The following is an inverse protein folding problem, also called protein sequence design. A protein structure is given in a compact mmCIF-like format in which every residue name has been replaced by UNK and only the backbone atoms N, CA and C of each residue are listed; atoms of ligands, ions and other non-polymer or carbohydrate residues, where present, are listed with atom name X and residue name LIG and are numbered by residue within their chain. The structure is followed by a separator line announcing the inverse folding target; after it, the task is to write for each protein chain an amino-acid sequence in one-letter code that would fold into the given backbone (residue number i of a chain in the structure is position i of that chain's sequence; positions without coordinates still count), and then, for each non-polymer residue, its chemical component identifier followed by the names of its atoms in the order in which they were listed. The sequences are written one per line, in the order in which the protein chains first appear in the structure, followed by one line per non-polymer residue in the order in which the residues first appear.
data_IF_094347378158
#
_entry.id   IF_094347378158
#
_cell.length_a   1.000
_cell.length_b   1.000
_cell.length_c   1.000
_cell.angle_alpha   90.00
_cell.angle_beta   90.00
_cell.angle_gamma   90.00
#
_symmetry.space_group_name_H-M   'P 1'
#
loop_
_entity.id
_entity.type
_entity.pdbx_description
1 polymer ?
#
# COMPACT_ATOMS: atom_id res chain seq x y z
N UNK A 1 -12.57 25.34 -19.44
CA UNK A 1 -11.61 24.64 -19.51
C UNK A 1 -10.73 23.92 -18.31
N UNK A 2 -11.10 22.42 -17.88
CA UNK A 2 -10.37 21.66 -17.20
C UNK A 2 -9.35 21.29 -17.27
N UNK A 3 -8.16 21.91 -17.12
CA UNK A 3 -7.15 21.80 -16.65
C UNK A 3 -6.86 19.85 -15.76
N UNK A 4 -6.47 18.95 -16.57
CA UNK A 4 -6.47 18.16 -16.02
C UNK A 4 -5.16 17.98 -15.32
N UNK A 5 -5.18 18.08 -13.81
CA UNK A 5 -3.32 18.37 -13.07
C UNK A 5 -3.00 16.87 -13.36
N UNK A 6 -1.91 16.62 -14.18
CA UNK A 6 -0.97 15.53 -14.29
C UNK A 6 -0.10 15.47 -12.85
N UNK A 7 -0.09 13.37 -12.28
CA UNK A 7 0.75 13.70 -11.27
C UNK A 7 1.74 12.71 -11.70
N UNK A 8 2.95 13.47 -10.47
CA UNK A 8 4.11 12.73 -10.83
C UNK A 8 4.14 11.32 -9.95
N UNK A 9 4.50 10.02 -11.22
CA UNK A 9 4.87 8.79 -10.66
C UNK A 9 6.10 8.51 -10.06
N UNK A 10 6.43 8.40 -9.16
CA UNK A 10 7.64 7.57 -9.02
C UNK A 10 8.35 6.39 -8.73
N UNK A 11 9.56 5.99 -8.96
CA UNK A 11 9.89 4.33 -8.05
C UNK A 11 9.57 4.58 -6.87
N UNK A 12 9.30 3.44 -6.35
CA UNK A 12 9.23 3.12 -4.96
C UNK A 12 10.56 2.72 -3.96
N UNK A 13 11.59 2.48 -5.08
CA UNK A 13 12.96 1.95 -4.75
C UNK A 13 13.81 3.22 -4.65
N UNK A 14 13.97 3.75 -5.99
CA UNK A 14 14.80 5.12 -6.22
C UNK A 14 14.43 6.13 -6.77
N UNK A 15 13.17 6.66 -5.98
CA UNK A 15 12.57 8.11 -6.21
C UNK A 15 12.59 8.11 -7.79
N UNK A 16 12.95 8.12 -9.04
CA UNK A 16 13.26 8.06 -9.79
C UNK A 16 11.83 8.36 -11.00
N UNK A 17 11.42 9.52 -11.15
CA UNK A 17 10.41 9.65 -11.99
C UNK A 17 10.45 8.65 -12.97
N UNK A 18 8.97 8.33 -12.99
CA UNK A 18 8.53 7.17 -14.18
C UNK A 18 7.87 7.67 -14.95
N UNK A 19 6.66 8.84 -15.09
CA UNK A 19 5.58 8.86 -15.64
C UNK A 19 5.01 10.17 -15.05
N UNK A 20 4.64 11.03 -15.87
CA UNK A 20 3.71 11.97 -15.38
C UNK A 20 1.96 11.79 -16.16
N UNK A 21 0.97 11.21 -15.18
CA UNK A 21 -0.40 10.80 -15.65
C UNK A 21 -1.70 11.60 -15.08
N UNK A 22 -2.19 11.79 -15.64
CA UNK A 22 -3.91 12.42 -15.57
C UNK A 22 -4.84 11.22 -14.69
N UNK A 23 -5.79 10.88 -15.17
CA UNK A 23 -6.41 9.82 -14.70
C UNK A 23 -6.28 8.43 -15.62
N UNK A 24 -5.72 7.32 -14.34
CA UNK A 24 -5.35 6.27 -14.97
C UNK A 24 -6.12 5.05 -13.79
N UNK A 25 -6.04 3.95 -14.44
CA UNK A 25 -6.63 2.59 -13.22
C UNK A 25 -5.70 1.50 -12.83
N UNK A 26 -4.48 1.50 -13.92
CA UNK A 26 -3.32 1.18 -12.96
C UNK A 26 -2.39 1.02 -14.14
N UNK A 27 -0.91 0.99 -13.82
CA UNK A 27 -0.15 0.97 -14.81
C UNK A 27 1.25 -0.19 -13.76
N UNK A 28 1.72 -0.54 -14.84
CA UNK A 28 2.92 -1.48 -14.57
C UNK A 28 3.87 -1.02 -15.56
N UNK A 29 5.31 -0.64 -14.82
CA UNK A 29 6.37 0.00 -15.44
C UNK A 29 7.31 -0.83 -14.94
N UNK A 30 8.51 -1.00 -15.49
CA UNK A 30 9.77 -1.06 -15.35
C UNK A 30 10.51 0.57 -14.86
N UNK A 31 11.41 -0.05 -13.78
CA UNK A 31 12.22 1.49 -13.61
C UNK A 31 13.68 1.29 -14.25
N UNK A 32 14.07 1.86 -15.63
CA UNK A 32 14.94 1.53 -16.10
C UNK A 32 16.04 2.14 -15.49
N UNK A 33 16.26 2.85 -14.04
CA UNK A 33 17.26 3.31 -13.66
C UNK A 33 17.67 2.02 -12.38
N UNK A 34 16.85 1.26 -11.62
CA UNK A 34 16.78 0.25 -10.61
C UNK A 34 16.27 -0.76 -11.07
N UNK A 35 15.72 -1.33 -11.92
CA UNK A 35 15.41 -2.14 -12.81
C UNK A 35 14.10 -3.12 -11.89
N UNK A 36 13.61 -2.38 -10.84
CA UNK A 36 12.65 -2.94 -10.27
C UNK A 36 10.86 -2.76 -10.98
N UNK A 37 9.99 -3.61 -11.23
CA UNK A 37 8.76 -3.06 -11.73
C UNK A 37 7.68 -2.91 -10.64
N UNK A 38 7.31 -1.40 -11.01
CA UNK A 38 6.24 -0.59 -10.12
C UNK A 38 4.95 -0.92 -10.40
N UNK A 39 4.40 -1.46 -9.36
CA UNK A 39 3.02 -1.52 -9.51
C UNK A 39 2.16 -0.59 -9.08
N UNK A 40 1.40 0.32 -9.99
CA UNK A 40 0.73 1.82 -9.73
C UNK A 40 -0.63 1.48 -9.87
N UNK A 41 -1.46 2.13 -9.04
CA UNK A 41 -3.06 2.18 -8.62
C UNK A 41 -3.29 3.28 -8.94
N UNK A 42 -4.63 3.61 -9.26
CA UNK A 42 -5.29 5.04 -9.12
C UNK A 42 -6.12 5.78 -7.78
N UNK A 43 -5.18 6.74 -7.34
CA UNK A 43 -5.58 7.08 -5.65
C UNK A 43 -7.19 7.44 -5.60
N UNK A 44 -7.87 6.90 -6.69
CA UNK A 44 -9.11 7.40 -6.87
C UNK A 44 -10.15 5.69 -6.72
N UNK A 45 -9.07 5.17 -6.66
CA UNK A 45 -9.44 3.82 -6.42
C UNK A 45 -9.92 3.03 -5.05
N UNK A 46 -10.58 2.98 -4.88
CA UNK A 46 -11.54 2.55 -3.45
C UNK A 46 -10.47 1.62 -2.54
N UNK A 47 -9.82 1.62 -1.82
CA UNK A 47 -9.54 0.81 -1.17
C UNK A 47 -10.13 -0.59 -0.83
N UNK A 48 -10.57 -1.41 -1.14
CA UNK A 48 -11.22 -2.76 -1.08
C UNK A 48 -10.78 -3.39 0.32
N UNK A 49 -11.33 -2.74 1.26
CA UNK A 49 -11.31 -3.12 2.39
C UNK A 49 -12.48 -2.01 3.37
N UNK A 50 -13.35 -2.02 3.03
CA UNK A 50 -14.77 -1.39 3.54
C UNK A 50 -15.30 -2.40 4.50
N UNK A 51 -14.95 -3.69 4.08
CA UNK A 51 -15.97 -4.61 4.82
C UNK A 51 -15.18 -4.96 6.38
N UNK A 52 -14.06 -4.32 6.62
CA UNK A 52 -13.62 -4.40 8.23
C UNK A 52 -14.24 -3.67 9.40
N UNK A 53 -15.10 -2.58 8.66
CA UNK A 53 -15.62 -1.21 9.34
C UNK A 53 -17.07 -1.61 9.58
N UNK A 54 -17.52 -2.40 8.82
CA UNK A 54 -19.12 -2.01 9.42
C UNK A 54 -19.37 -3.66 10.58
N UNK A 55 -18.24 -4.56 11.04
CA UNK A 55 -18.32 -5.65 11.77
C UNK A 55 -18.13 -5.05 13.23
N UNK A 56 -18.74 -4.78 13.68
CA UNK A 56 -18.86 -3.67 14.93
C UNK A 56 -17.70 -5.04 16.19
N UNK A 57 -16.48 -4.77 16.54
CA UNK A 57 -15.90 -5.62 16.93
C UNK A 57 -16.69 -5.79 18.70
N UNK A 58 -17.95 -6.02 18.65
CA UNK A 58 -18.28 -6.82 19.96
C UNK A 58 -17.07 -8.59 20.80
N UNK A 59 -15.83 -7.97 20.94
CA UNK A 59 -15.39 -9.03 21.90
C UNK A 59 -15.09 -8.67 23.11
N UNK A 60 -15.91 -8.83 23.76
CA UNK A 60 -15.75 -8.22 25.33
C UNK A 60 -15.08 -9.65 25.39
N UNK A 61 -13.95 -10.24 24.95
CA UNK A 61 -13.29 -11.42 25.18
C UNK A 61 -11.88 -10.72 25.96
N UNK A 62 -11.11 -10.50 26.25
CA UNK A 62 -9.97 -10.16 26.26
C UNK A 62 -8.86 -11.24 25.51
N UNK A 63 -8.22 -10.56 24.35
CA UNK A 63 -7.12 -11.57 23.84
C UNK A 63 -6.43 -12.80 24.61
N UNK A 64 -6.33 -14.09 24.24
CA UNK A 64 -5.81 -14.97 25.24
C UNK A 64 -4.34 -14.49 24.66
N UNK A 65 -4.19 -14.74 26.58
CA UNK A 65 -2.51 -14.27 27.13
C UNK A 65 -1.67 -15.31 26.06
N UNK A 66 -0.90 -14.15 24.49
CA UNK A 66 0.08 -14.86 23.75
C UNK A 66 0.99 -15.85 24.43
N UNK A 67 1.23 -17.03 23.64
CA UNK A 67 1.87 -18.21 23.86
C UNK A 67 3.60 -17.58 23.54
N UNK A 68 4.08 -16.64 23.99
CA UNK A 68 5.38 -16.34 23.73
C UNK A 68 5.97 -17.09 24.39
N UNK A 69 6.81 -18.54 23.58
CA UNK A 69 8.01 -18.96 24.40
C UNK A 69 8.70 -18.18 25.21
N UNK A 70 8.80 -18.20 26.80
CA UNK A 70 10.02 -18.09 27.13
C UNK A 70 10.83 -18.68 26.85
N UNK A 71 12.10 -17.85 26.07
CA UNK A 71 13.08 -18.10 25.84
C UNK A 71 14.56 -17.91 26.85
N UNK A 72 14.69 -18.91 28.06
CA UNK A 72 15.76 -18.43 28.60
C UNK A 72 16.60 -17.80 28.15
N UNK A 73 16.65 -16.53 28.92
CA UNK A 73 18.83 -16.54 28.70
C UNK A 73 19.28 -16.69 29.69
N UNK A 74 19.65 -18.15 29.55
CA UNK A 74 21.54 -18.39 30.30
C UNK A 74 22.40 -18.53 29.35
N UNK A 75 23.54 -18.40 29.32
CA UNK A 75 24.95 -18.22 30.34
C UNK A 75 25.58 -17.61 29.92
#
# INVERSE_FOLDING_TARGET
MNRSLLSNLRCGDCARLLAKAGAFDELQIKCPRCGVVNHLKAQSLPTDRQERLTEGSSHEKPAAPGRRPEVPADA
#
